data_IF_223850445194
#
_entry.id   IF_223850445194
#
_cell.length_a   1.000
_cell.length_b   1.000
_cell.length_c   1.000
_cell.angle_alpha   90.00
_cell.angle_beta   90.00
_cell.angle_gamma   90.00
#
_symmetry.space_group_name_H-M   'P 1'
#
loop_
_entity.id
_entity.type
_entity.pdbx_description
1 polymer ?
#
# COMPACT_ATOMS: atom_id res chain seq x y z
N UNK A 1 -21.73 -23.73 -41.31
CA UNK A 1 -21.70 -22.32 -41.42
C UNK A 1 -21.50 -22.22 -40.24
N UNK A 2 -21.52 -20.97 -40.00
CA UNK A 2 -21.12 -20.32 -38.27
C UNK A 2 -22.58 -19.38 -38.42
N UNK A 3 -23.07 -19.07 -37.06
CA UNK A 3 -23.29 -18.06 -36.05
C UNK A 3 -25.04 -17.81 -36.21
N UNK A 4 -25.95 -17.46 -35.26
CA UNK A 4 -25.39 -16.45 -34.33
C UNK A 4 -26.59 -16.19 -33.14
N UNK A 5 -26.15 -15.83 -32.20
CA UNK A 5 -26.72 -15.11 -30.63
C UNK A 5 -28.20 -15.01 -30.98
N UNK A 6 -29.04 -15.13 -30.13
CA UNK A 6 -30.22 -14.87 -29.24
C UNK A 6 -29.66 -13.63 -27.77
N UNK A 7 -29.60 -12.62 -27.99
CA UNK A 7 -30.22 -11.61 -26.66
C UNK A 7 -31.40 -11.89 -26.06
N UNK A 8 -31.75 -11.20 -24.97
CA UNK A 8 -32.69 -11.28 -24.10
C UNK A 8 -33.14 -12.70 -23.03
N UNK A 9 -32.57 -12.54 -21.67
CA UNK A 9 -33.44 -13.07 -20.83
C UNK A 9 -34.86 -12.31 -20.78
N UNK A 10 -36.10 -12.70 -20.80
CA UNK A 10 -37.37 -12.02 -20.40
C UNK A 10 -37.49 -11.54 -19.24
N UNK A 11 -38.26 -10.03 -19.62
CA UNK A 11 -38.89 -9.36 -18.37
C UNK A 11 -39.39 -10.56 -16.97
N UNK A 12 -38.64 -10.24 -15.93
CA UNK A 12 -39.70 -9.41 -14.77
C UNK A 12 -38.59 -8.39 -14.05
N UNK A 13 -39.08 -7.42 -13.55
CA UNK A 13 -39.49 -6.55 -12.46
C UNK A 13 -38.07 -6.05 -11.45
N UNK A 14 -38.14 -4.82 -11.58
CA UNK A 14 -36.81 -3.54 -10.77
C UNK A 14 -36.20 -4.17 -9.75
N UNK A 15 -34.60 -4.95 -10.16
CA UNK A 15 -33.75 -5.05 -9.31
C UNK A 15 -32.96 -3.80 -9.15
N UNK A 16 -31.86 -3.54 -8.06
CA UNK A 16 -30.81 -2.85 -8.00
C UNK A 16 -29.59 -3.94 -8.07
N UNK A 17 -28.81 -4.32 -8.93
CA UNK A 17 -28.22 -5.37 -8.92
C UNK A 17 -26.61 -5.00 -8.44
N UNK A 18 -25.93 -6.01 -7.79
CA UNK A 18 -24.06 -5.74 -7.46
C UNK A 18 -23.73 -6.78 -7.89
N UNK A 19 -22.95 -7.04 -9.40
CA UNK A 19 -22.64 -8.25 -9.97
C UNK A 19 -21.17 -8.35 -10.53
N UNK A 20 -20.75 -9.65 -10.50
CA UNK A 20 -19.36 -9.64 -11.29
C UNK A 20 -19.98 -10.50 -12.89
N UNK A 21 -20.34 -10.05 -13.50
CA UNK A 21 -19.97 -10.95 -14.88
C UNK A 21 -19.35 -11.97 -15.32
N UNK A 22 -19.07 -13.12 -15.46
CA UNK A 22 -18.04 -14.05 -15.90
C UNK A 22 -17.32 -13.45 -16.80
N UNK A 23 -16.05 -13.37 -16.56
CA UNK A 23 -14.70 -13.96 -17.12
C UNK A 23 -13.11 -13.60 -16.29
N UNK A 24 -13.01 -14.40 -15.41
CA UNK A 24 -11.64 -14.26 -14.54
C UNK A 24 -11.52 -12.76 -14.27
N UNK A 25 -10.50 -12.73 -12.73
CA UNK A 25 -10.17 -11.87 -11.89
C UNK A 25 -10.58 -10.53 -12.06
N UNK A 26 -11.85 -10.19 -11.19
CA UNK A 26 -11.91 -9.50 -10.34
C UNK A 26 -12.00 -9.59 -8.91
N UNK A 27 -11.99 -8.77 -8.14
CA UNK A 27 -12.15 -8.91 -6.42
C UNK A 27 -12.74 -7.54 -6.30
N UNK A 28 -13.94 -6.84 -5.79
CA UNK A 28 -14.50 -5.86 -5.56
C UNK A 28 -14.47 -5.93 -4.22
N UNK A 29 -14.27 -4.52 -3.09
CA UNK A 29 -14.79 -4.25 -2.21
C UNK A 29 -16.00 -3.49 -2.36
N UNK A 30 -16.95 -3.31 -1.21
CA UNK A 30 -17.44 -2.47 -1.00
C UNK A 30 -18.08 -1.75 0.06
N UNK A 31 -17.91 -1.08 0.66
CA UNK A 31 -17.96 -0.21 1.79
C UNK A 31 -19.41 -0.25 2.21
N UNK A 32 -20.30 0.34 1.74
CA UNK A 32 -21.56 1.11 2.10
C UNK A 32 -22.74 1.38 0.95
N UNK A 33 -24.03 1.16 0.97
CA UNK A 33 -24.73 1.47 -0.28
C UNK A 33 -26.18 1.54 0.48
N UNK A 34 -26.82 2.58 0.70
CA UNK A 34 -28.28 2.97 1.17
C UNK A 34 -29.30 3.35 -0.18
N UNK A 35 -30.12 2.33 0.28
CA UNK A 35 -31.18 2.45 -0.99
C UNK A 35 -32.63 2.89 -0.15
N UNK A 36 -33.41 4.26 -0.50
CA UNK A 36 -34.50 4.47 0.08
C UNK A 36 -35.41 4.60 -0.48
N UNK A 37 -37.06 4.37 -0.28
CA UNK A 37 -38.01 4.46 -1.12
C UNK A 37 -39.50 5.99 -0.52
N UNK A 38 -38.61 6.92 0.56
CA UNK A 38 -39.63 7.56 0.92
C UNK A 38 -38.35 8.54 1.78
N UNK A 39 -38.66 10.10 2.10
CA UNK A 39 -38.48 11.38 2.63
C UNK A 39 -38.48 10.46 4.29
N UNK A 40 -37.71 10.16 4.66
CA UNK A 40 -37.14 9.74 6.86
C UNK A 40 -36.80 11.09 6.92
N UNK A 41 -36.69 11.49 7.86
CA UNK A 41 -35.55 12.22 8.94
C UNK A 41 -34.50 11.14 8.83
N UNK A 42 -33.38 11.63 8.94
CA UNK A 42 -31.90 11.53 8.19
C UNK A 42 -32.35 10.39 9.41
N UNK A 43 -31.73 9.55 9.37
CA UNK A 43 -30.84 8.28 10.45
C UNK A 43 -30.09 9.51 11.37
N UNK A 44 -29.50 9.88 12.25
CA UNK A 44 -27.93 9.83 12.36
C UNK A 44 -27.68 8.62 12.08
N UNK A 45 -27.20 8.87 10.81
CA UNK A 45 -25.73 8.03 10.20
C UNK A 45 -24.77 8.69 11.57
N UNK A 46 -24.53 7.24 12.46
CA UNK A 46 -23.31 7.33 12.81
C UNK A 46 -22.33 7.28 11.69
N UNK A 47 -21.12 8.80 11.70
CA UNK A 47 -20.55 9.13 10.43
C UNK A 47 -19.70 7.61 10.34
N UNK A 48 -19.70 7.10 9.00
CA UNK A 48 -19.26 6.15 8.70
C UNK A 48 -17.57 6.22 9.04
N UNK A 49 -17.14 6.88 9.98
CA UNK A 49 -15.95 6.66 10.89
C UNK A 49 -16.60 6.39 11.99
N UNK A 50 -17.18 5.28 12.10
CA UNK A 50 -17.92 5.06 13.86
C UNK A 50 -17.70 3.25 13.72
N UNK A 51 -17.19 2.81 12.50
CA UNK A 51 -17.13 2.03 12.33
C UNK A 51 -15.60 1.03 11.82
N UNK A 52 -14.61 2.00 11.64
CA UNK A 52 -13.16 1.46 11.54
C UNK A 52 -12.93 1.88 13.04
N UNK A 53 -13.26 0.54 13.85
CA UNK A 53 -12.45 0.52 15.28
C UNK A 53 -11.44 -0.26 15.37
N UNK A 54 -10.22 0.16 13.95
CA UNK A 54 -9.04 -0.56 13.95
C UNK A 54 -8.68 0.02 15.33
N UNK A 55 -7.41 -0.38 16.17
CA UNK A 55 -6.50 0.32 17.17
C UNK A 55 -5.79 1.37 16.47
N UNK A 56 -6.02 2.21 17.19
CA UNK A 56 -5.07 3.35 16.72
C UNK A 56 -3.68 2.81 15.93
N UNK A 57 -3.09 3.72 15.21
CA UNK A 57 -1.74 3.03 14.32
C UNK A 57 -0.68 3.32 15.56
N UNK A 58 0.19 2.88 15.78
CA UNK A 58 1.94 2.76 16.49
C UNK A 58 2.62 4.14 15.96
N UNK A 59 2.35 4.96 14.39
CA UNK A 59 2.91 5.91 14.28
C UNK A 59 1.70 6.29 13.17
N UNK A 60 1.71 7.69 12.69
CA UNK A 60 1.35 8.04 11.38
C UNK A 60 1.28 9.79 11.33
N UNK A 61 2.52 9.15 10.40
CA UNK A 61 2.62 10.68 9.55
C UNK A 61 2.26 10.91 8.32
N UNK A 62 1.63 12.34 8.12
CA UNK A 62 0.63 12.56 7.13
C UNK A 62 1.20 13.05 6.33
N UNK A 63 2.84 13.91 6.50
CA UNK A 63 3.64 15.09 6.06
C UNK A 63 2.43 16.29 5.19
N UNK A 64 1.71 16.75 6.33
CA UNK A 64 0.96 18.14 5.90
C UNK A 64 1.64 19.10 6.57
N UNK A 65 2.58 19.43 7.34
CA UNK A 65 3.18 20.29 7.90
C UNK A 65 4.05 21.85 6.56
N UNK A 66 4.50 21.13 5.36
CA UNK A 66 4.98 21.55 4.37
C UNK A 66 5.59 22.94 4.87
N UNK A 67 6.52 22.67 6.05
CA UNK A 67 7.75 23.27 6.39
C UNK A 67 8.60 23.16 7.45
N UNK A 68 9.51 23.65 7.89
CA UNK A 68 10.16 22.68 9.08
C UNK A 68 11.09 21.53 8.62
N UNK A 69 11.68 20.99 9.47
CA UNK A 69 12.67 19.95 9.72
C UNK A 69 12.12 18.53 10.85
N UNK A 70 10.69 18.83 11.29
CA UNK A 70 10.15 17.72 12.06
C UNK A 70 8.88 17.63 11.26
N UNK A 71 8.46 15.80 11.11
CA UNK A 71 7.60 15.57 11.04
C UNK A 71 6.37 14.63 12.00
N UNK A 72 5.47 15.40 12.50
CA UNK A 72 4.74 15.01 13.89
C UNK A 72 4.03 13.29 13.34
N UNK A 73 4.22 13.01 14.34
CA UNK A 73 3.53 11.33 14.75
C UNK A 73 1.91 11.76 15.02
N UNK A 74 1.28 11.94 14.53
CA UNK A 74 -0.33 12.22 14.82
C UNK A 74 -1.15 11.03 15.82
N UNK A 75 -0.08 10.22 16.34
CA UNK A 75 -1.02 9.19 17.37
C UNK A 75 -0.63 9.43 18.64
N UNK A 76 -0.69 8.90 19.96
CA UNK A 76 -0.10 9.46 21.08
C UNK A 76 1.37 8.98 21.82
N UNK A 77 1.79 8.45 20.20
CA UNK A 77 2.98 7.68 21.08
C UNK A 77 4.48 8.86 20.22
N UNK A 78 3.91 9.66 19.94
CA UNK A 78 4.91 10.66 19.40
C UNK A 78 6.36 10.44 19.34
N UNK A 79 6.48 9.48 17.53
CA UNK A 79 7.19 9.06 17.24
C UNK A 79 7.56 10.32 16.35
N UNK A 80 7.88 11.08 16.68
CA UNK A 80 8.25 12.61 15.45
C UNK A 80 9.62 11.99 14.90
N UNK A 81 9.17 12.38 13.29
CA UNK A 81 10.28 12.19 12.24
C UNK A 81 10.88 13.29 12.67
N UNK A 82 12.17 13.14 11.89
CA UNK A 82 13.19 14.31 11.82
C UNK A 82 13.75 14.60 10.89
N UNK A 83 13.81 14.98 9.33
CA UNK A 83 14.50 15.19 8.02
C UNK A 83 16.14 15.19 8.50
N UNK A 84 17.20 14.61 7.35
CA UNK A 84 18.37 15.32 7.47
C UNK A 84 18.81 16.67 7.69
N UNK A 85 19.98 16.95 7.69
CA UNK A 85 20.24 18.39 7.46
C UNK A 85 21.00 18.35 6.52
N UNK A 86 21.19 19.54 5.56
CA UNK A 86 21.66 20.29 4.51
C UNK A 86 21.41 19.36 3.07
N UNK A 87 22.16 18.74 2.58
CA UNK A 87 22.35 18.05 1.35
C UNK A 87 21.59 16.63 1.71
N UNK A 88 21.42 16.53 3.09
CA UNK A 88 20.62 15.30 3.28
C UNK A 88 19.16 15.30 4.12
N UNK A 89 18.64 16.67 3.83
CA UNK A 89 17.40 17.36 3.99
C UNK A 89 16.27 17.26 2.53
N UNK A 90 15.53 16.28 2.68
CA UNK A 90 14.32 15.96 1.79
C UNK A 90 13.52 17.30 1.85
N UNK A 91 13.14 17.43 0.46
CA UNK A 91 12.59 18.87 0.43
C UNK A 91 10.73 18.88 0.36
N UNK A 92 10.17 19.83 0.63
CA UNK A 92 8.54 20.08 0.89
C UNK A 92 8.51 20.01 -0.65
N UNK A 93 7.18 19.29 -1.24
CA UNK A 93 7.12 19.80 -2.71
C UNK A 93 5.63 20.03 -2.74
N UNK A 94 5.47 20.76 -3.88
CA UNK A 94 4.03 21.70 -4.36
C UNK A 94 2.70 20.62 -4.10
N UNK A 95 1.49 21.26 -3.35
CA UNK A 95 0.81 20.71 -3.31
C UNK A 95 -0.21 19.72 -4.71
N UNK A 96 0.23 20.11 -5.52
CA UNK A 96 0.02 19.92 -7.17
C UNK A 96 0.32 18.59 -7.49
N UNK A 97 1.87 18.23 -6.66
CA UNK A 97 2.38 16.99 -6.77
C UNK A 97 2.23 15.83 -5.73
N UNK A 98 1.66 16.20 -5.05
CA UNK A 98 1.03 14.92 -3.95
C UNK A 98 -0.05 14.25 -4.05
N UNK A 99 -0.29 13.39 -3.43
CA UNK A 99 -1.42 12.90 -3.84
C UNK A 99 -2.97 13.39 -3.11
N UNK A 100 -2.27 13.97 -1.83
CA UNK A 100 -3.39 14.91 -0.84
C UNK A 100 -2.58 15.70 -0.01
N UNK A 101 -3.09 16.66 0.22
CA UNK A 101 -2.12 17.99 0.92
C UNK A 101 -0.48 18.23 0.73
N UNK A 102 0.14 17.74 1.28
CA UNK A 102 1.98 18.13 1.30
C UNK A 102 2.53 16.68 1.00
N UNK A 103 3.64 16.38 0.77
CA UNK A 103 4.52 15.59 0.77
C UNK A 103 6.04 16.28 0.76
N UNK A 104 7.00 15.34 1.04
CA UNK A 104 8.41 14.90 0.88
C UNK A 104 8.61 14.52 -0.39
N UNK A 105 9.89 15.11 -1.03
CA UNK A 105 10.66 14.88 -2.43
C UNK A 105 12.28 14.88 -1.62
N UNK A 106 12.25 13.28 -1.94
CA UNK A 106 13.65 12.93 -2.01
C UNK A 106 14.56 13.55 -3.36
N UNK A 107 15.32 13.36 -3.01
CA UNK A 107 16.20 14.24 -4.29
C UNK A 107 17.43 12.65 -4.89
N UNK A 108 16.89 11.48 -4.02
CA UNK A 108 17.94 10.22 -4.73
C UNK A 108 19.36 9.92 -4.29
N UNK A 109 19.72 10.77 -3.35
CA UNK A 109 21.08 10.61 -3.06
C UNK A 109 21.53 10.49 -1.64
N UNK A 110 20.95 11.08 -0.74
CA UNK A 110 21.04 10.52 0.60
C UNK A 110 19.87 11.54 1.36
N UNK A 111 18.87 12.24 1.14
CA UNK A 111 17.95 11.93 1.89
C UNK A 111 17.10 11.17 2.83
N UNK A 112 16.89 11.76 4.37
CA UNK A 112 16.55 10.75 4.74
C UNK A 112 15.31 11.77 5.82
N UNK A 113 14.50 10.58 6.46
CA UNK A 113 13.79 11.04 7.44
C UNK A 113 14.13 10.38 8.60
N UNK A 114 14.68 10.68 9.88
CA UNK A 114 14.95 9.68 10.82
C UNK A 114 13.98 10.17 12.11
N UNK A 115 13.44 8.77 12.37
CA UNK A 115 12.36 8.50 13.74
C UNK A 115 13.47 7.55 14.97
N UNK A 116 13.23 8.20 15.83
CA UNK A 116 13.96 7.86 16.70
C UNK A 116 13.64 6.28 17.32
N UNK A 117 14.26 5.43 18.12
CA UNK A 117 13.75 3.90 18.37
C UNK A 117 12.66 4.08 19.46
N UNK A 118 11.62 3.49 19.41
CA UNK A 118 10.34 3.20 20.12
C UNK A 118 9.88 2.10 20.16
N UNK A 119 9.70 1.40 21.28
CA UNK A 119 8.81 0.40 21.25
C UNK A 119 7.61 0.33 21.00
N UNK A 120 7.22 1.15 20.87
CA UNK A 120 5.62 1.22 19.88
C UNK A 120 5.64 0.34 18.61
N UNK A 121 7.14 1.19 17.97
CA UNK A 121 7.40 0.70 16.58
C UNK A 121 7.58 -0.63 16.44
N UNK A 122 8.31 -1.59 17.50
CA UNK A 122 8.56 -3.14 17.62
C UNK A 122 7.68 -3.70 17.64
N UNK A 123 7.67 -4.71 16.05
CA UNK A 123 6.94 -5.55 16.00
C UNK A 123 6.46 -6.69 16.29
N UNK A 124 6.50 -7.41 17.46
CA UNK A 124 7.00 -9.35 17.94
C UNK A 124 6.22 -9.93 16.76
N UNK A 125 5.08 -9.58 16.84
CA UNK A 125 4.10 -10.95 16.02
C UNK A 125 3.37 -10.80 14.37
N UNK A 126 2.50 -9.45 14.72
CA UNK A 126 1.79 -9.07 13.69
C UNK A 126 2.31 -7.49 13.31
N UNK A 127 2.30 -6.70 11.89
CA UNK A 127 1.95 -5.51 11.53
C UNK A 127 1.89 -5.30 10.39
N UNK A 128 1.42 -4.07 10.13
CA UNK A 128 1.02 -3.55 8.74
C UNK A 128 1.91 -2.53 9.06
N UNK A 129 2.25 -2.04 7.74
CA UNK A 129 3.27 -0.91 7.62
C UNK A 129 2.69 -0.61 6.06
N UNK A 130 2.33 0.74 5.43
CA UNK A 130 1.64 1.45 4.85
C UNK A 130 2.43 2.72 4.62
N UNK A 131 2.21 3.22 3.08
CA UNK A 131 2.82 4.34 2.53
C UNK A 131 2.25 4.64 1.03
N UNK A 132 2.41 6.31 0.91
CA UNK A 132 2.36 6.43 -0.58
C UNK A 132 3.65 6.83 -0.90
N UNK A 133 3.91 6.33 -1.93
CA UNK A 133 5.47 6.22 -2.84
C UNK A 133 5.05 6.92 -4.08
N UNK A 134 6.39 7.63 -4.69
CA UNK A 134 6.11 7.54 -5.94
C UNK A 134 7.65 7.84 -6.68
N UNK A 135 8.17 6.79 -7.08
CA UNK A 135 9.46 7.01 -8.11
C UNK A 135 9.28 7.80 -9.51
N UNK A 136 10.28 8.24 -9.45
CA UNK A 136 10.22 9.67 -10.89
C UNK A 136 11.37 8.80 -11.88
N UNK A 137 12.05 7.84 -11.37
CA UNK A 137 13.57 7.24 -11.99
C UNK A 137 13.83 6.06 -10.85
N UNK A 138 14.45 4.45 -11.54
CA UNK A 138 14.45 3.11 -11.11
C UNK A 138 15.73 3.62 -10.56
N UNK A 139 15.95 3.53 -9.16
CA UNK A 139 17.36 3.43 -8.70
C UNK A 139 18.66 2.58 -9.63
N UNK A 140 19.20 3.34 -9.68
CA UNK A 140 20.97 2.92 -10.67
C UNK A 140 22.11 2.26 -10.26
N UNK A 141 22.05 2.75 -8.78
CA UNK A 141 23.37 2.30 -7.84
C UNK A 141 23.25 1.43 -6.83
N UNK A 142 22.25 1.90 -6.16
CA UNK A 142 22.04 1.04 -4.63
C UNK A 142 20.36 1.23 -5.34
N UNK A 143 19.84 0.17 -4.65
CA UNK A 143 18.53 -0.12 -3.80
C UNK A 143 17.87 0.91 -3.25
N UNK A 144 16.63 1.67 -3.32
CA UNK A 144 15.52 2.57 -2.38
C UNK A 144 15.24 1.84 -1.48
N UNK A 145 15.15 2.67 -0.45
CA UNK A 145 14.40 2.19 0.82
C UNK A 145 13.44 3.09 1.18
N UNK A 146 12.07 3.67 0.65
CA UNK A 146 10.60 4.32 0.60
C UNK A 146 11.05 3.94 2.54
N UNK A 147 10.53 2.67 2.82
CA UNK A 147 10.28 2.47 4.27
C UNK A 147 10.84 1.53 4.59
N UNK A 148 11.79 1.72 6.08
CA UNK A 148 12.84 0.73 6.65
C UNK A 148 12.51 1.18 8.37
N UNK A 149 12.31 0.05 8.72
CA UNK A 149 13.12 0.07 10.34
C UNK A 149 14.44 -1.17 10.52
N UNK A 150 15.48 -0.31 10.71
CA UNK A 150 16.78 -1.55 11.40
C UNK A 150 16.51 -2.73 11.71
N UNK A 151 17.00 -3.55 11.34
CA UNK A 151 17.45 -5.17 11.80
C UNK A 151 15.27 -5.89 11.42
N UNK A 152 14.59 -5.04 11.45
CA UNK A 152 13.02 -5.48 11.07
C UNK A 152 12.55 -5.97 10.16
N UNK A 153 12.24 -4.72 9.18
CA UNK A 153 11.80 -5.11 8.06
C UNK A 153 12.07 -3.52 6.76
N UNK A 154 12.24 -3.93 5.10
CA UNK A 154 12.26 -2.71 5.19
C UNK A 154 10.97 -3.22 3.51
N UNK A 155 10.56 -2.02 2.94
CA UNK A 155 10.33 -1.99 1.66
C UNK A 155 11.01 -1.11 0.77
N UNK A 156 11.41 -2.03 -0.51
CA UNK A 156 12.73 -1.97 -1.39
C UNK A 156 11.97 -1.57 -2.57
N UNK A 157 12.55 -0.93 -3.29
CA UNK A 157 13.02 -1.05 -4.55
C UNK A 157 13.90 -0.92 -5.46
N UNK A 158 14.28 -1.92 -6.71
CA UNK A 158 15.44 -2.57 -6.81
C UNK A 158 15.91 -2.21 -7.98
N UNK A 159 16.96 -2.16 -8.64
CA UNK A 159 17.56 -1.30 -9.65
C UNK A 159 17.31 -1.45 -11.00
N UNK A 160 16.47 -2.50 -11.16
CA UNK A 160 15.49 -3.06 -12.19
C UNK A 160 13.78 -2.17 -12.26
N UNK A 161 13.80 -1.71 -11.13
CA UNK A 161 12.09 -1.23 -11.21
C UNK A 161 11.25 -2.14 -9.99
N UNK A 162 11.62 -3.19 -9.72
CA UNK A 162 10.89 -4.59 -9.16
C UNK A 162 10.87 -3.84 -7.76
N UNK A 163 9.34 -4.25 -7.02
CA UNK A 163 9.07 -3.65 -5.50
C UNK A 163 9.04 -4.93 -4.86
N UNK A 164 10.35 -4.41 -3.34
CA UNK A 164 10.59 -5.95 -2.69
C UNK A 164 10.62 -5.62 -1.43
N UNK A 165 10.65 -6.40 -0.69
CA UNK A 165 11.03 -6.40 0.89
C UNK A 165 11.75 -7.22 1.64
N UNK A 166 12.15 -6.81 2.82
CA UNK A 166 13.12 -7.40 3.58
C UNK A 166 12.39 -7.85 4.90
N UNK A 167 12.60 -8.78 5.66
CA UNK A 167 11.72 -9.10 6.96
C UNK A 167 12.69 -9.99 7.53
N UNK A 168 12.82 -9.75 9.04
CA UNK A 168 13.99 -10.43 9.88
C UNK A 168 13.27 -11.80 10.81
N UNK A 169 13.54 -12.78 10.15
CA UNK A 169 13.05 -14.15 10.64
C UNK A 169 13.75 -14.66 10.99
N UNK A 170 13.78 -15.76 11.52
CA UNK A 170 14.94 -16.94 11.75
C UNK A 170 14.73 -17.89 10.47
N UNK A 171 13.83 -17.70 9.35
CA UNK A 171 13.83 -18.52 8.02
C UNK A 171 13.25 -17.96 7.50
N UNK A 172 13.85 -17.17 5.96
CA UNK A 172 15.25 -17.75 5.06
C UNK A 172 16.28 -16.75 6.14
N UNK A 173 16.05 -15.42 7.28
CA UNK A 173 16.79 -15.11 7.94
C UNK A 173 16.90 -13.14 7.15
N UNK A 174 17.13 -12.79 7.08
CA UNK A 174 17.36 -11.24 6.21
C UNK A 174 17.83 -11.29 4.73
N UNK A 175 16.75 -12.23 4.25
CA UNK A 175 16.35 -12.36 2.21
C UNK A 175 15.93 -11.21 2.18
N UNK A 176 16.50 -10.78 0.98
CA UNK A 176 15.51 -9.40 0.22
C UNK A 176 14.53 -10.51 -0.42
N UNK A 177 13.42 -10.10 -1.05
CA UNK A 177 12.13 -10.58 -1.91
C UNK A 177 11.31 -10.16 -2.64
N UNK A 178 11.80 -10.70 -4.26
CA UNK A 178 11.17 -9.75 -4.96
C UNK A 178 9.38 -10.07 -5.12
N UNK A 179 9.12 -9.15 -5.55
CA UNK A 179 7.62 -9.45 -5.86
C UNK A 179 7.20 -9.40 -7.31
N UNK A 180 8.72 -9.46 -8.38
CA UNK A 180 8.41 -9.31 -9.95
C UNK A 180 7.01 -8.08 -10.06
N UNK A 181 7.31 -7.37 -9.53
CA UNK A 181 5.90 -6.00 -9.75
C UNK A 181 6.92 -4.77 -10.04
N UNK A 182 7.25 -4.39 -11.12
CA UNK A 182 7.66 -3.05 -11.75
C UNK A 182 6.84 -1.78 -11.01
N UNK A 183 7.40 -0.82 -10.36
CA UNK A 183 6.43 0.20 -9.65
C UNK A 183 6.58 1.30 -11.33
N UNK A 184 5.45 1.63 -11.47
CA UNK A 184 5.29 2.53 -12.49
C UNK A 184 5.81 4.50 -12.18
N UNK A 185 6.77 4.46 -12.73
CA UNK A 185 7.59 5.93 -12.56
C UNK A 185 6.37 7.15 -13.04
N UNK A 186 6.80 7.96 -12.19
CA UNK A 186 5.74 8.99 -12.16
C UNK A 186 4.52 9.10 -11.29
N UNK A 187 4.01 7.95 -11.06
CA UNK A 187 2.63 7.52 -10.95
C UNK A 187 2.69 7.72 -9.06
N UNK A 188 1.44 7.79 -8.62
CA UNK A 188 1.59 7.52 -7.23
C UNK A 188 0.73 6.07 -6.92
N UNK A 189 1.76 5.88 -5.53
CA UNK A 189 1.32 4.08 -5.54
C UNK A 189 0.91 4.51 -4.18
N UNK A 190 0.07 3.52 -3.07
CA UNK A 190 0.20 2.84 -1.77
C UNK A 190 0.27 1.60 -1.93
N UNK A 191 1.53 1.38 -1.27
CA UNK A 191 2.09 0.26 -0.82
C UNK A 191 1.61 -0.63 0.45
N UNK A 192 1.11 -1.55 0.54
CA UNK A 192 1.30 -1.93 2.04
C UNK A 192 2.05 -2.97 2.36
N UNK A 193 2.72 -3.62 3.05
CA UNK A 193 2.97 -4.63 3.99
C UNK A 193 2.77 -5.38 5.08
N UNK A 194 2.02 -6.36 4.79
CA UNK A 194 1.37 -6.88 5.94
C UNK A 194 2.17 -8.12 6.43
N UNK A 195 2.43 -8.45 7.81
CA UNK A 195 3.38 -9.70 8.61
C UNK A 195 2.32 -10.19 9.85
N UNK A 196 2.15 -11.53 9.76
CA UNK A 196 0.78 -12.05 10.35
C UNK A 196 1.50 -13.02 11.58
N UNK A 197 0.86 -13.81 12.71
CA UNK A 197 1.89 -14.35 13.83
C UNK A 197 1.56 -15.80 13.17
N UNK A 198 0.98 -16.22 11.76
CA UNK A 198 1.12 -17.63 11.00
C UNK A 198 2.35 -17.08 9.98
N UNK A 199 2.79 -16.14 10.04
CA UNK A 199 3.94 -16.17 9.65
C UNK A 199 4.32 -15.67 7.78
N UNK A 200 2.85 -15.57 7.49
CA UNK A 200 2.23 -15.01 6.37
C UNK A 200 2.90 -13.77 5.83
N UNK A 201 3.04 -13.38 4.86
CA UNK A 201 3.76 -12.08 4.09
C UNK A 201 2.84 -11.47 3.30
N UNK A 202 2.37 -10.63 3.09
CA UNK A 202 1.25 -10.11 1.68
C UNK A 202 1.24 -8.70 1.32
N UNK A 203 1.97 -8.37 0.29
CA UNK A 203 2.14 -7.36 -0.01
C UNK A 203 0.90 -6.83 -0.87
N UNK A 204 0.53 -5.51 -0.98
CA UNK A 204 -0.64 -4.83 -1.51
C UNK A 204 -0.11 -3.84 -2.64
N UNK A 205 -0.52 -3.70 -3.72
CA UNK A 205 0.14 -2.31 -4.43
C UNK A 205 -1.16 -1.69 -5.01
N UNK A 206 -1.81 -0.32 -4.95
CA UNK A 206 -2.28 0.23 -5.41
C UNK A 206 -2.08 1.43 -5.97
N UNK A 207 -2.06 1.56 -7.36
CA UNK A 207 -1.87 2.98 -8.41
C UNK A 207 -2.81 3.45 -8.80
N UNK A 208 -2.68 4.67 -8.28
CA UNK A 208 -3.33 6.16 -8.37
C UNK A 208 -3.10 6.91 -9.59
N UNK A 209 -3.69 7.16 -10.78
CA UNK A 209 -3.61 8.18 -12.06
C UNK A 209 -4.09 9.62 -11.75
N UNK A 210 -3.21 10.40 -12.09
CA UNK A 210 -3.56 11.66 -11.60
C UNK A 210 -4.12 12.09 -12.86
N UNK A 211 -5.28 12.37 -13.52
CA UNK A 211 -6.02 12.95 -14.92
C UNK A 211 -6.23 14.57 -14.10
N UNK A 212 -5.75 15.74 -14.63
CA UNK A 212 -6.36 17.14 -13.92
C UNK A 212 -8.04 16.69 -13.96
N UNK A 213 -7.90 16.87 -12.58
CA UNK A 213 -9.41 17.14 -11.81
C UNK A 213 -9.91 16.11 -11.80
N UNK A 214 -9.59 14.70 -11.90
CA UNK A 214 -10.52 13.42 -11.96
C UNK A 214 -9.92 12.46 -10.98
N UNK A 215 -9.86 11.66 -10.08
CA UNK A 215 -9.01 10.75 -9.50
C UNK A 215 -9.95 9.55 -10.03
N UNK A 216 -9.37 8.34 -10.86
CA UNK A 216 -9.58 7.01 -11.05
C UNK A 216 -8.83 6.39 -10.09
N UNK A 217 -9.86 5.08 -9.75
CA UNK A 217 -8.74 4.09 -9.09
C UNK A 217 -8.94 2.80 -9.59
N UNK A 218 -7.74 2.73 -10.70
CA UNK A 218 -7.71 0.87 -11.14
C UNK A 218 -6.88 -0.06 -10.76
N UNK A 219 -6.37 -1.22 -10.65
CA UNK A 219 -5.71 -2.01 -10.35
C UNK A 219 -4.74 -1.99 -8.72
N UNK A 220 -5.78 -3.38 -8.85
CA UNK A 220 -5.47 -4.01 -6.53
C UNK A 220 -4.97 -5.44 -6.93
N UNK A 221 -3.10 -5.23 -7.51
CA UNK A 221 -2.80 -6.35 -7.68
C UNK A 221 -2.47 -6.79 -5.89
N UNK A 222 -2.94 -8.37 -5.73
CA UNK A 222 -2.88 -9.06 -4.35
C UNK A 222 -1.90 -9.92 -4.78
N UNK A 223 -0.28 -9.80 -4.63
CA UNK A 223 0.81 -10.56 -4.71
C UNK A 223 0.99 -11.84 -3.60
N UNK A 224 -0.09 -12.42 -3.84
CA UNK A 224 -0.02 -13.68 -3.24
C UNK A 224 1.28 -15.05 -3.20
N UNK A 225 2.15 -14.36 -2.22
CA UNK A 225 3.58 -15.26 -2.37
C UNK A 225 3.41 -16.33 -1.50
N UNK A 226 3.06 -17.84 -2.14
CA UNK A 226 2.53 -18.24 -1.19
C UNK A 226 4.31 -19.43 -1.21
N UNK A 227 4.69 -19.13 -0.18
CA UNK A 227 5.64 -20.46 0.17
C UNK A 227 5.84 -21.46 0.41
N UNK A 228 5.47 -21.91 -0.74
CA UNK A 228 4.91 -23.82 -0.54
C UNK A 228 6.54 -24.09 -0.55
N UNK A 229 7.06 -24.98 0.59
CA UNK A 229 8.04 -25.91 0.38
C UNK A 229 7.51 -27.31 0.06
N UNK A 230 7.19 -28.27 -0.81
CA UNK A 230 7.32 -28.99 -1.32
C UNK A 230 8.56 -29.79 -1.15
N UNK A 231 9.31 -30.17 -0.21
CA UNK A 231 10.49 -31.40 -0.30
C UNK A 231 9.43 -32.94 -0.95
N UNK A 232 9.49 -32.97 -2.42
CA UNK A 232 9.02 -34.57 -3.30
C UNK A 232 10.86 -34.99 -3.57
N UNK A 233 10.47 -36.03 -3.16
CA UNK A 233 11.41 -37.00 -3.81
C UNK A 233 12.64 -37.12 -4.21
N UNK A 234 13.43 -37.97 -3.31
CA UNK A 234 14.49 -38.72 -3.74
C UNK A 234 14.50 -39.73 -4.69
N UNK A 235 14.66 -38.69 -6.15
CA UNK A 235 14.83 -40.01 -7.43
C UNK A 235 16.51 -40.27 -7.31
N UNK A 236 16.51 -41.73 -7.13
CA UNK A 236 18.34 -42.24 -6.90
C UNK A 236 17.43 -43.02 -8.50
N UNK A 237 18.51 -42.55 -9.29
CA UNK A 237 18.31 -43.73 -10.20
C UNK A 237 19.88 -43.48 -10.76
N UNK A 238 20.60 -44.31 -10.59
CA UNK A 238 21.97 -45.62 -11.23
C UNK A 238 22.04 -46.24 -9.96
#
# INVERSE_FOLDING_TARGET
>A
MKATNSTQVPNEDCYLRFEQEYFSSGIFSMDFVFVRKYTATEPSAGSPASEEKFPSPAAYWNFDEGYGTTLNDSTQNNNDGTMGIGNSAPTWAAEDMCISGKCLKFDGSNDYVNVATDKSLHFDNNFTVQGWIKMNQIPQTDEAFPISRGEEYSIVVHMDGDLGYLIHNTSPGWALISTSYNLPLNEWVHVVLTYDSSYVIKMYVIVYYKVRSVIFHFNIFVIHINAFFSFVGNIAVF
#
